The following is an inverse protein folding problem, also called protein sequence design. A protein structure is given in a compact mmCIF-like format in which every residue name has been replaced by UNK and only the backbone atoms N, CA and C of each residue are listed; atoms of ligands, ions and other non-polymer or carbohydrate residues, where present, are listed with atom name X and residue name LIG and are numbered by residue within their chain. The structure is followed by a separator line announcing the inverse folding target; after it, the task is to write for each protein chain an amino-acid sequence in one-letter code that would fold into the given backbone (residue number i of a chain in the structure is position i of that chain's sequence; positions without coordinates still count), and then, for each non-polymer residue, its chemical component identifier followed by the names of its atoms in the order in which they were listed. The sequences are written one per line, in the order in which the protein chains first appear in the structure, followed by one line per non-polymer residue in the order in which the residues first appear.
data_IF_692891533711
#
_entry.id   IF_692891533711
#
_cell.length_a   1.000
_cell.length_b   1.000
_cell.length_c   1.000
_cell.angle_alpha   90.00
_cell.angle_beta   90.00
_cell.angle_gamma   90.00
#
_symmetry.space_group_name_H-M   'P 1'
#
loop_
_entity.id
_entity.type
_entity.pdbx_description
1 polymer ?
#
# COMPACT_ATOMS: atom_id res chain seq x y z
N UNK A 1 61.45 -43.69 -22.53
CA UNK A 1 62.46 -44.08 -21.29
C UNK A 1 62.15 -42.83 -20.58
N UNK A 2 61.46 -42.87 -19.38
CA UNK A 2 61.62 -41.71 -18.37
C UNK A 2 59.71 -41.39 -17.77
N UNK A 3 59.29 -42.17 -17.29
CA UNK A 3 58.26 -41.62 -16.35
C UNK A 3 58.30 -40.54 -15.57
N UNK A 4 57.78 -39.61 -15.29
CA UNK A 4 57.99 -38.85 -14.23
C UNK A 4 56.21 -38.69 -13.68
N UNK A 5 56.18 -39.22 -12.28
CA UNK A 5 54.77 -39.16 -11.95
C UNK A 5 54.82 -38.08 -11.18
N UNK A 6 53.86 -37.06 -11.45
CA UNK A 6 53.91 -35.72 -10.20
C UNK A 6 52.52 -36.08 -9.19
N UNK A 7 52.95 -35.99 -8.30
CA UNK A 7 52.31 -35.89 -6.96
C UNK A 7 51.30 -35.16 -6.96
N UNK A 8 50.02 -35.37 -7.02
CA UNK A 8 49.00 -34.39 -7.13
C UNK A 8 49.18 -34.16 -5.21
N UNK A 9 49.19 -32.85 -4.71
CA UNK A 9 49.03 -32.83 -2.84
C UNK A 9 47.63 -32.80 -2.58
N UNK A 10 47.18 -33.15 -1.60
CA UNK A 10 45.62 -32.70 -1.39
C UNK A 10 45.22 -31.28 -1.02
N UNK A 11 44.20 -30.78 -1.80
CA UNK A 11 43.95 -29.65 -0.90
C UNK A 11 43.07 -30.12 0.39
N UNK A 12 43.99 -29.35 1.56
CA UNK A 12 43.02 -29.58 2.55
C UNK A 12 42.15 -28.24 2.23
N UNK A 13 40.79 -28.82 2.17
CA UNK A 13 39.53 -27.60 2.90
C UNK A 13 39.76 -27.58 4.17
N UNK A 14 39.93 -26.63 4.62
CA UNK A 14 39.73 -25.47 5.98
C UNK A 14 38.61 -25.66 6.40
N UNK A 15 37.68 -26.39 7.11
CA UNK A 15 36.16 -26.04 7.71
C UNK A 15 36.90 -24.61 8.68
N UNK A 16 36.41 -23.99 8.28
CA UNK A 16 35.89 -22.43 8.65
C UNK A 16 34.47 -21.58 8.13
N UNK A 17 33.68 -21.98 8.09
CA UNK A 17 32.21 -21.67 7.25
C UNK A 17 31.30 -22.15 8.41
N UNK A 18 31.68 -22.23 9.74
CA UNK A 18 30.61 -22.85 10.53
C UNK A 18 30.57 -21.84 11.65
N UNK A 19 30.55 -20.43 11.67
CA UNK A 19 30.25 -20.05 12.36
C UNK A 19 29.98 -18.30 11.80
N UNK A 20 29.63 -17.83 10.76
CA UNK A 20 28.66 -17.03 10.40
C UNK A 20 27.49 -16.55 11.30
N UNK A 21 27.25 -15.58 12.13
CA UNK A 21 25.72 -15.44 12.79
C UNK A 21 24.80 -15.20 11.53
N UNK A 22 23.64 -15.62 11.28
CA UNK A 22 23.11 -15.33 10.39
C UNK A 22 22.60 -13.62 10.07
N UNK A 23 22.95 -13.56 8.65
CA UNK A 23 22.81 -11.52 8.60
C UNK A 23 21.26 -11.39 8.04
N UNK A 24 21.18 -10.48 9.49
CA UNK A 24 19.80 -10.39 9.34
C UNK A 24 19.01 -9.55 8.68
N UNK A 25 17.59 -10.61 8.19
CA UNK A 25 16.59 -10.52 7.29
C UNK A 25 15.99 -8.85 7.10
N UNK A 26 16.73 -7.87 7.60
CA UNK A 26 16.44 -6.32 7.42
C UNK A 26 16.48 -5.93 5.64
N UNK A 27 17.02 -6.68 4.65
CA UNK A 27 16.88 -6.65 3.73
C UNK A 27 15.42 -7.16 2.95
N UNK A 28 14.90 -8.37 3.78
CA UNK A 28 13.67 -8.90 3.14
C UNK A 28 12.65 -8.12 3.87
N UNK A 29 12.86 -7.38 4.46
CA UNK A 29 11.69 -6.53 5.38
C UNK A 29 11.62 -5.10 4.18
N UNK A 30 12.77 -4.64 3.90
CA UNK A 30 12.50 -3.34 3.04
C UNK A 30 12.03 -3.75 1.78
N UNK A 31 12.70 -4.75 1.36
CA UNK A 31 12.01 -5.50 -0.17
C UNK A 31 10.29 -5.83 0.11
N UNK A 32 9.66 -6.41 1.21
CA UNK A 32 8.44 -6.52 1.37
C UNK A 32 7.78 -5.07 1.34
N UNK A 33 8.09 -4.30 2.24
CA UNK A 33 7.56 -2.82 2.34
C UNK A 33 7.26 -2.09 0.68
N UNK A 34 8.08 -2.25 0.31
CA UNK A 34 8.62 -2.09 -1.10
C UNK A 34 7.55 -2.01 -2.33
N UNK A 35 7.80 -3.39 -1.83
CA UNK A 35 6.54 -4.19 -2.64
C UNK A 35 4.66 -3.85 -2.47
N UNK A 36 4.64 -3.93 -1.09
CA UNK A 36 3.22 -2.78 -0.49
C UNK A 36 3.34 -1.96 -1.04
N UNK A 37 4.36 -0.99 -0.45
CA UNK A 37 4.40 0.43 -1.29
C UNK A 37 4.01 0.78 -2.44
N UNK A 38 4.76 -0.31 -3.62
CA UNK A 38 4.67 -0.03 -4.62
C UNK A 38 3.51 -0.49 -5.27
N UNK A 39 2.68 -1.73 -4.88
CA UNK A 39 1.03 -2.37 -5.25
C UNK A 39 0.58 -0.97 -5.06
N UNK A 40 0.10 -0.74 -3.69
CA UNK A 40 -0.41 0.87 -3.10
C UNK A 40 -0.73 1.75 -4.01
N UNK A 41 1.07 2.20 -4.27
CA UNK A 41 1.07 3.52 -5.19
C UNK A 41 0.75 3.10 -7.09
N UNK A 42 0.84 1.97 -7.35
CA UNK A 42 0.23 1.29 -8.68
C UNK A 42 -1.32 1.90 -8.79
N UNK A 43 -1.64 0.99 -7.54
CA UNK A 43 -3.35 1.14 -7.52
C UNK A 43 -3.49 2.78 -7.14
N UNK A 44 -3.03 3.70 -6.52
CA UNK A 44 -3.04 4.83 -6.69
C UNK A 44 -2.22 5.67 -7.94
N UNK A 45 -1.39 5.41 -8.26
CA UNK A 45 -0.89 6.28 -9.89
C UNK A 45 -2.22 5.96 -10.53
N UNK A 46 -2.54 4.86 -10.81
CA UNK A 46 -4.07 5.29 -11.58
C UNK A 46 -5.02 5.92 -11.39
N UNK A 47 -5.17 6.22 -9.73
CA UNK A 47 -6.24 6.92 -9.51
C UNK A 47 -5.54 8.55 -9.14
N UNK A 48 -6.05 9.42 -10.05
CA UNK A 48 -5.16 11.20 -9.87
C UNK A 48 -6.73 11.75 -10.33
N UNK A 49 -7.20 12.79 -9.35
CA UNK A 49 -7.94 13.32 -8.90
C UNK A 49 -8.13 14.71 -8.44
N UNK A 50 -9.26 15.77 -8.72
CA UNK A 50 -9.58 16.82 -7.77
C UNK A 50 -10.92 17.42 -7.90
N UNK A 51 -10.69 18.55 -6.94
CA UNK A 51 -12.32 18.75 -6.32
C UNK A 51 -12.75 19.84 -7.33
N UNK A 52 -14.22 19.57 -7.18
CA UNK A 52 -15.22 20.92 -6.45
C UNK A 52 -16.08 20.40 -6.33
N UNK A 53 -16.61 20.47 -4.90
CA UNK A 53 -17.94 20.75 -4.24
C UNK A 53 -18.56 20.68 -3.16
N UNK A 54 -20.06 21.91 -2.61
CA UNK A 54 -20.71 20.98 -1.53
C UNK A 54 -21.17 19.95 -1.32
N UNK A 55 -22.06 19.69 -0.14
CA UNK A 55 -22.52 18.23 0.34
C UNK A 55 -23.62 17.88 -0.71
N UNK A 56 -23.06 16.66 -0.96
CA UNK A 56 -23.61 16.18 -1.63
C UNK A 56 -23.49 14.28 -1.66
N UNK A 57 -24.49 13.13 -1.91
CA UNK A 57 -24.32 12.39 -1.65
C UNK A 57 -23.78 11.28 -0.99
N UNK A 58 -22.40 11.24 -1.37
CA UNK A 58 -21.23 10.83 -1.13
C UNK A 58 -20.24 11.54 -0.26
N UNK A 59 -21.00 12.66 0.70
CA UNK A 59 -20.08 12.72 1.89
C UNK A 59 -18.70 12.46 2.21
N UNK A 60 -19.17 11.21 2.64
CA UNK A 60 -17.81 10.34 3.44
C UNK A 60 -16.89 9.87 2.39
N UNK A 61 -17.45 9.20 1.53
CA UNK A 61 -16.64 9.12 0.12
C UNK A 61 -15.64 10.09 -0.17
N UNK A 62 -16.09 10.52 -0.52
CA UNK A 62 -15.43 11.88 -1.28
C UNK A 62 -14.28 12.47 -0.25
N UNK A 63 -14.40 12.39 1.13
CA UNK A 63 -13.55 13.12 1.97
C UNK A 63 -12.59 11.95 2.18
N UNK A 64 -12.59 10.72 2.19
CA UNK A 64 -11.92 9.66 2.51
C UNK A 64 -10.69 9.67 1.10
N UNK A 65 -10.92 9.72 -0.34
CA UNK A 65 -10.45 10.14 -1.32
C UNK A 65 -9.69 10.83 -1.44
N UNK A 66 -10.70 12.44 -1.53
CA UNK A 66 -9.85 13.63 -1.08
C UNK A 66 -8.69 13.80 0.14
N UNK A 67 -8.50 13.17 1.31
CA UNK A 67 -7.91 13.05 2.32
C UNK A 67 -6.40 11.80 1.71
N UNK A 68 -6.90 10.97 1.12
CA UNK A 68 -5.96 9.98 0.57
C UNK A 68 -5.21 10.67 -0.67
N UNK A 69 -5.44 11.64 -1.62
CA UNK A 69 -4.83 12.18 -2.24
C UNK A 69 -4.30 13.48 -2.27
N UNK A 70 -4.27 14.22 -1.41
CA UNK A 70 -4.10 15.15 -0.51
C UNK A 70 -2.71 14.93 -0.16
N UNK A 71 -2.54 13.50 0.77
CA UNK A 71 -1.49 13.07 1.15
C UNK A 71 -0.15 12.57 0.00
N UNK A 72 -0.88 11.87 -0.99
CA UNK A 72 -0.30 11.87 -2.46
C UNK A 72 0.64 13.28 -2.92
N UNK A 73 -0.35 13.84 -2.91
CA UNK A 73 0.16 15.22 -3.80
C UNK A 73 0.95 16.19 -2.84
N UNK A 74 0.75 16.05 -0.96
CA UNK A 74 1.50 16.43 -0.48
C UNK A 74 3.08 15.72 0.06
N UNK A 75 3.35 14.20 -0.68
CA UNK A 75 4.18 13.75 0.06
C UNK A 75 4.15 13.34 1.73
N UNK A 76 2.61 13.48 1.72
CA UNK A 76 3.05 12.80 3.38
C UNK A 76 2.44 11.56 4.02
N UNK A 77 3.52 10.75 3.81
CA UNK A 77 3.32 9.22 4.26
C UNK A 77 2.36 9.04 5.53
N UNK A 78 2.32 9.65 6.35
CA UNK A 78 1.38 9.25 7.59
C UNK A 78 0.09 9.91 7.46
N UNK A 79 -0.23 10.94 6.64
CA UNK A 79 -1.37 10.79 6.09
C UNK A 79 -1.79 9.96 5.28
N UNK A 80 -1.13 9.74 4.00
CA UNK A 80 -1.72 8.61 3.44
C UNK A 80 -2.14 7.20 4.18
N UNK A 81 -1.47 6.65 5.08
CA UNK A 81 -1.62 5.76 5.99
C UNK A 81 -2.53 6.15 6.68
N UNK A 82 -3.01 6.83 7.93
CA UNK A 82 -3.77 7.08 8.08
C UNK A 82 -5.30 7.66 7.04
N UNK A 83 -5.78 7.44 5.65
CA UNK A 83 -6.10 8.24 5.27
C UNK A 83 -6.67 6.68 4.66
N UNK A 84 -5.99 5.50 4.54
CA UNK A 84 -5.76 3.94 4.19
C UNK A 84 -6.28 3.04 4.58
N UNK A 85 -5.67 2.92 6.58
CA UNK A 85 -5.61 2.30 7.26
C UNK A 85 -6.74 2.49 8.31
N UNK A 86 -7.52 1.77 9.20
CA UNK A 86 -7.65 1.95 10.29
C UNK A 86 -7.09 1.23 11.39
N UNK A 87 -7.12 1.56 12.79
CA UNK A 87 -6.03 0.92 13.25
C UNK A 87 -5.75 -0.31 13.56
N UNK A 88 -7.21 -1.72 13.56
CA UNK A 88 -6.70 -2.96 13.62
C UNK A 88 -6.42 -3.36 12.39
N UNK A 89 -6.59 -3.24 11.28
CA UNK A 89 -6.37 -3.22 9.68
C UNK A 89 -4.90 -2.72 9.81
N UNK A 90 -4.28 -1.94 10.19
CA UNK A 90 -2.78 -1.66 10.07
C UNK A 90 -1.93 -2.54 11.28
N UNK A 91 -2.97 -2.50 12.45
CA UNK A 91 -2.14 -3.44 13.09
C UNK A 91 -1.89 -5.12 12.63
N UNK A 92 -2.27 -5.24 11.93
CA UNK A 92 -2.76 -6.74 11.07
C UNK A 92 -1.52 -6.59 10.43
N UNK A 93 -1.16 -5.79 8.86
CA UNK A 93 -0.82 -5.59 8.18
C UNK A 93 0.43 -6.03 8.71
N UNK A 94 1.02 -4.40 9.69
CA UNK A 94 2.32 -4.45 10.51
C UNK A 94 2.99 -5.79 10.97
N UNK A 95 2.31 -6.65 11.51
CA UNK A 95 2.30 -7.95 12.56
C UNK A 95 2.59 -8.68 11.20
N UNK A 96 1.46 -9.11 10.19
CA UNK A 96 1.71 -10.14 8.91
C UNK A 96 3.38 -9.88 8.32
N UNK A 97 3.50 -8.75 8.18
CA UNK A 97 4.72 -8.11 7.42
C UNK A 97 5.75 -8.43 8.75
N UNK A 98 5.98 -8.08 10.00
CA UNK A 98 6.68 -8.25 10.75
C UNK A 98 7.61 -6.45 10.57
N UNK A 99 6.51 -5.87 10.46
CA UNK A 99 7.27 -4.10 9.76
C UNK A 99 6.71 -3.57 11.11
N UNK A 100 8.01 -2.16 11.59
CA UNK A 100 7.39 -1.40 12.13
C UNK A 100 6.41 -0.21 12.02
N UNK A 101 5.82 0.34 12.37
CA UNK A 101 4.88 1.48 11.73
C UNK A 101 5.29 2.77 11.17
N UNK A 102 6.71 3.16 12.15
CA UNK A 102 7.30 4.16 11.82
C UNK A 102 8.20 3.51 10.36
N UNK A 103 8.88 2.59 10.34
CA UNK A 103 9.53 1.66 9.00
C UNK A 103 8.43 2.15 7.49
N UNK A 104 7.21 1.57 8.26
CA UNK A 104 6.29 1.51 7.14
C UNK A 104 5.88 3.21 6.47
N UNK A 105 5.74 4.00 7.48
CA UNK A 105 5.22 5.24 6.92
C UNK A 105 6.41 6.02 6.44
N UNK A 106 7.33 5.78 6.73
CA UNK A 106 9.04 6.30 5.98
C UNK A 106 9.05 5.73 4.94
N UNK A 107 8.79 4.48 4.31
CA UNK A 107 9.07 3.64 3.27
C UNK A 107 7.95 4.58 2.36
N UNK A 108 6.10 4.57 2.99
CA UNK A 108 5.05 5.06 1.75
C UNK A 108 5.76 6.64 1.56
N UNK A 109 6.05 7.51 2.56
CA UNK A 109 6.82 8.93 2.44
C UNK A 109 7.85 9.17 1.14
N UNK A 110 8.98 8.19 1.48
CA UNK A 110 10.18 8.17 0.30
C UNK A 110 9.03 8.17 -1.05
N UNK A 111 8.78 7.07 -1.01
CA UNK A 111 7.55 6.77 -2.41
C UNK A 111 6.92 7.99 -3.08
N UNK A 112 5.68 8.30 -1.93
CA UNK A 112 5.05 9.51 -2.38
C UNK A 112 5.80 10.74 -2.68
N UNK A 113 7.02 11.10 -2.32
CA UNK A 113 7.53 11.98 -2.50
C UNK A 113 8.55 11.99 -4.23
N UNK A 114 8.03 11.11 -4.92
CA UNK A 114 8.25 10.43 -6.26
C UNK A 114 7.21 11.13 -7.08
N UNK A 115 6.29 11.39 -6.35
CA UNK A 115 4.90 11.05 -7.30
C UNK A 115 5.06 12.79 -7.65
N UNK A 116 5.26 13.31 -8.64
CA UNK A 116 5.11 14.85 -9.15
C UNK A 116 3.56 14.26 -9.95
N UNK A 117 2.78 14.70 -9.26
CA UNK A 117 1.23 14.94 -9.56
C UNK A 117 0.07 15.86 -9.33
N UNK A 118 -0.61 16.66 -9.88
CA UNK A 118 -1.18 17.46 -9.47
C UNK A 118 -2.72 16.89 -10.00
N UNK A 119 -3.97 16.96 -9.18
CA UNK A 119 -4.80 16.66 -9.19
C UNK A 119 -6.44 18.09 -9.43
N UNK A 120 -7.31 17.80 -9.61
CA UNK A 120 -8.36 18.93 -9.41
C UNK A 120 -9.90 18.02 -10.17
N UNK A 121 -11.15 18.98 -9.67
CA UNK A 121 -12.38 18.13 -10.12
C UNK A 121 -13.02 17.11 -9.57
N UNK A 122 -12.97 16.25 -8.34
CA UNK A 122 -12.90 15.40 -7.75
C UNK A 122 -14.61 15.15 -8.03
N UNK A 123 -14.92 14.24 -8.67
CA UNK A 123 -16.62 14.10 -8.01
C UNK A 123 -16.64 12.41 -7.63
N UNK A 124 -17.37 12.00 -7.09
CA UNK A 124 -18.03 10.84 -6.88
C UNK A 124 -19.29 10.38 -7.55
N UNK A 125 -19.40 9.58 -8.43
CA UNK A 125 -20.74 9.70 -9.09
C UNK A 125 -21.30 8.31 -9.16
N UNK A 126 -20.79 7.27 -8.25
CA UNK A 126 -21.83 6.09 -8.35
C UNK A 126 -21.09 5.99 -7.04
N UNK A 127 -22.08 4.76 -6.47
CA UNK A 127 -21.54 3.60 -5.11
C UNK A 127 -22.01 2.03 -5.76
N UNK A 128 -21.37 1.45 -5.85
CA UNK A 128 -21.56 -0.04 -6.26
C UNK A 128 -22.03 -0.74 -4.98
N UNK A 129 -22.30 -2.03 -5.25
CA UNK A 129 -22.89 -3.07 -4.14
C UNK A 129 -21.65 -3.57 -3.03
N UNK A 130 -22.22 -3.94 -2.38
CA UNK A 130 -21.37 -4.71 -1.11
C UNK A 130 -20.57 -5.79 -2.13
N UNK A 131 -18.96 -6.25 -1.62
CA UNK A 131 -18.30 -6.48 -1.65
C UNK A 131 -18.19 -8.02 -0.86
N UNK A 132 -19.32 -8.79 -0.34
CA UNK A 132 -19.76 -10.09 0.61
C UNK A 132 -18.30 -10.79 1.06
N UNK A 133 -17.72 -11.38 -0.39
CA UNK A 133 -16.88 -12.24 0.26
C UNK A 133 -15.57 -11.55 0.45
N UNK A 134 -14.84 -11.01 -0.20
CA UNK A 134 -13.82 -10.13 0.28
C UNK A 134 -13.74 -9.05 1.22
N UNK A 135 -15.24 -8.71 2.46
CA UNK A 135 -15.21 -8.17 3.21
C UNK A 135 -14.86 -9.64 4.25
N UNK A 136 -15.82 -10.98 4.08
CA UNK A 136 -15.37 -11.69 5.08
C UNK A 136 -14.40 -11.93 5.40
N UNK A 137 -13.86 -12.04 4.06
CA UNK A 137 -11.91 -12.60 4.21
C UNK A 137 -11.35 -11.60 4.56
N UNK A 138 -11.30 -10.23 4.89
CA UNK A 138 -10.67 -8.94 5.34
C UNK A 138 -10.81 -9.28 6.38
N UNK A 139 -11.97 -9.39 7.11
CA UNK A 139 -12.71 -9.33 8.74
C UNK A 139 -11.54 -10.40 9.11
N UNK A 140 -11.74 -11.66 8.36
CA UNK A 140 -10.49 -13.13 9.38
C UNK A 140 -9.32 -12.71 9.12
N UNK A 141 -8.93 -11.78 8.46
CA UNK A 141 -7.44 -11.52 7.87
C UNK A 141 -7.54 -10.93 9.13
N UNK A 142 -7.78 -9.94 9.20
CA UNK A 142 -7.63 -8.94 10.79
C UNK A 142 -7.88 -9.94 11.83
N UNK A 143 -8.56 -10.30 12.35
CA UNK A 143 -8.76 -11.50 13.08
C UNK A 143 -7.91 -11.96 13.26
N UNK A 144 -6.99 -13.06 12.50
CA UNK A 144 -5.73 -13.56 12.92
C UNK A 144 -4.90 -13.07 13.57
N UNK A 145 -4.67 -11.40 12.98
CA UNK A 145 -3.57 -10.81 14.01
C UNK A 145 -3.65 -10.04 14.84
N UNK A 146 -5.48 -9.41 15.16
CA UNK A 146 -5.47 -8.72 16.05
C UNK A 146 -6.15 -9.78 16.81
N UNK A 147 -7.05 -10.62 17.02
CA UNK A 147 -8.38 -10.93 17.60
C UNK A 147 -9.54 -10.24 17.71
N UNK A 148 -9.99 -8.93 16.78
CA UNK A 148 -10.67 -8.58 16.84
C UNK A 148 -11.64 -9.09 15.66
N UNK A 149 -12.85 -9.20 15.76
CA UNK A 149 -13.90 -9.37 14.73
C UNK A 149 -14.97 -8.43 14.22
N UNK A 150 -15.02 -8.44 12.99
CA UNK A 150 -16.24 -7.39 12.39
C UNK A 150 -15.51 -5.88 12.30
N UNK A 151 -14.54 -5.95 12.05
CA UNK A 151 -13.67 -4.57 12.31
C UNK A 151 -14.04 -3.69 10.84
N UNK A 152 -14.34 -4.22 9.72
CA UNK A 152 -15.45 -4.16 8.15
C UNK A 152 -16.21 -4.02 8.55
N UNK A 153 -16.96 -3.28 8.43
CA UNK A 153 -18.56 -3.26 8.16
C UNK A 153 -19.37 -3.26 6.85
N UNK A 154 -18.69 -2.55 5.84
CA UNK A 154 -19.10 -2.69 4.46
C UNK A 154 -17.67 -2.64 3.89
N UNK A 155 -17.70 -2.79 2.23
CA UNK A 155 -16.89 -2.82 1.56
C UNK A 155 -17.45 -2.85 0.18
N UNK A 156 -17.14 -1.76 -0.95
CA UNK A 156 -18.29 -1.39 -2.16
C UNK A 156 -16.99 -0.52 -2.74
N UNK A 157 -17.07 -0.66 -3.92
CA UNK A 157 -16.68 0.16 -5.28
C UNK A 157 -17.26 1.57 -5.66
N UNK A 158 -17.02 2.45 -5.94
CA UNK A 158 -17.56 3.70 -5.93
C UNK A 158 -16.78 4.12 -7.37
N UNK A 159 -17.48 4.85 -8.11
CA UNK A 159 -16.75 5.27 -9.78
C UNK A 159 -16.42 6.61 -9.14
N UNK A 160 -15.41 7.47 -9.59
CA UNK A 160 -14.78 8.93 -9.01
C UNK A 160 -14.82 9.12 -10.52
N UNK A 161 -14.79 10.61 -11.02
CA UNK A 161 -14.12 11.66 -11.95
C UNK A 161 -13.16 12.02 -11.94
N UNK A 162 -12.32 12.52 -13.03
CA UNK A 162 -11.21 13.50 -12.00
C UNK A 162 -10.71 14.10 -13.45
N UNK A 163 -9.54 15.25 -13.34
CA UNK A 163 -8.80 16.19 -14.32
C UNK A 163 -7.51 15.42 -13.37
N UNK A 164 -6.17 15.12 -13.76
CA UNK A 164 -4.63 14.80 -13.29
C UNK A 164 -3.70 15.77 -14.62
N UNK A 165 -2.71 16.21 -14.06
CA UNK A 165 -1.62 15.98 -14.73
C UNK A 165 -0.38 15.71 -13.35
N UNK A 166 1.12 15.41 -14.37
CA UNK A 166 2.00 14.91 -13.94
C UNK A 166 3.31 15.66 -14.23
N UNK A 167 4.08 15.87 -13.32
CA UNK A 167 5.62 16.40 -13.79
C UNK A 167 5.35 18.06 -13.94
N UNK A 168 5.65 18.12 -15.64
CA UNK A 168 5.79 19.75 -15.69
C UNK A 168 4.78 19.69 -16.77
N UNK A 169 3.51 18.89 -17.34
CA UNK A 169 3.08 18.60 -18.05
C UNK A 169 1.63 20.05 -17.84
N UNK A 170 1.56 20.63 -18.86
CA UNK A 170 0.25 22.24 -18.76
C UNK A 170 -0.73 21.48 -18.96
N UNK A 171 -1.12 20.30 -19.80
CA UNK A 171 -2.40 19.66 -19.65
C UNK A 171 -2.83 19.10 -18.69
N UNK A 172 -4.34 19.00 -18.58
CA UNK A 172 -4.72 18.09 -17.49
C UNK A 172 -5.97 17.02 -18.51
N UNK A 173 -5.78 15.89 -18.11
CA UNK A 173 -6.31 14.82 -18.33
C UNK A 173 -7.61 14.62 -18.01
N UNK A 174 -8.64 14.58 -18.41
CA UNK A 174 -10.03 13.74 -17.84
C UNK A 174 -10.03 12.56 -17.51
N UNK A 175 -10.38 11.89 -16.64
CA UNK A 175 -10.09 10.03 -16.19
C UNK A 175 -11.54 9.84 -15.21
N UNK A 176 -12.03 8.67 -15.34
CA UNK A 176 -13.71 8.00 -14.90
C UNK A 176 -12.30 6.72 -14.34
N UNK A 177 -12.64 6.47 -13.12
CA UNK A 177 -12.14 5.10 -12.57
C UNK A 177 -12.86 4.46 -11.08
N UNK A 178 -13.06 3.10 -11.32
CA UNK A 178 -13.51 2.55 -10.25
C UNK A 178 -12.55 2.70 -8.66
N UNK A 179 -12.91 2.62 -7.63
CA UNK A 179 -12.45 2.80 -6.22
C UNK A 179 -12.72 2.20 -5.68
N UNK A 180 -12.18 1.06 -4.94
CA UNK A 180 -12.64 0.69 -3.63
C UNK A 180 -12.61 1.16 -2.36
N UNK A 181 -13.76 1.02 -1.47
CA UNK A 181 -13.63 1.85 -0.31
C UNK A 181 -14.13 0.52 0.47
N UNK A 182 -13.80 0.33 2.05
CA UNK A 182 -14.10 0.44 3.31
C UNK A 182 -14.72 1.04 4.42
N UNK A 183 -15.09 0.38 4.73
CA UNK A 183 -15.85 1.50 6.55
C UNK A 183 -15.33 0.70 7.27
N UNK A 184 -15.15 1.15 8.45
CA UNK A 184 -14.46 0.95 10.01
C UNK A 184 -14.96 2.19 10.96
N UNK A 185 -15.87 1.83 12.09
CA UNK A 185 -16.26 2.72 12.37
C UNK A 185 -16.99 3.61 12.30
N UNK A 186 -17.50 3.51 11.17
CA UNK A 186 -18.35 4.37 10.61
C UNK A 186 -17.40 5.97 9.92
N UNK A 187 -16.36 5.58 9.42
CA UNK A 187 -15.92 6.14 8.55
C UNK A 187 -15.24 5.14 7.39
N UNK A 188 -14.88 6.01 6.65
CA UNK A 188 -14.67 5.58 5.11
C UNK A 188 -12.90 5.72 5.04
N UNK A 189 -12.00 4.48 3.77
CA UNK A 189 -10.97 4.54 4.26
C UNK A 189 -11.10 3.99 2.43
N UNK A 190 -9.64 4.00 1.63
CA UNK A 190 -9.50 3.28 0.30
C UNK A 190 -9.05 2.00 0.78
N UNK A 191 -9.65 1.21 0.24
CA UNK A 191 -9.42 -0.18 0.29
C UNK A 191 -7.79 -0.21 -0.83
N UNK A 192 -7.37 -1.44 -0.60
CA UNK A 192 -5.98 -1.76 -1.20
C UNK A 192 -5.71 -2.89 -0.59
N UNK A 193 -5.35 -4.32 -1.23
CA UNK A 193 -5.66 -5.65 -1.46
C UNK A 193 -3.86 -6.10 -0.35
N UNK A 194 -3.22 -5.15 -0.26
CA UNK A 194 -2.47 -5.03 0.76
C UNK A 194 -2.29 -6.32 1.89
N UNK A 195 -3.16 -6.22 2.57
CA UNK A 195 -3.58 -7.66 3.53
C UNK A 195 -3.93 -8.73 2.88
N UNK A 196 -4.35 -8.61 2.06
CA UNK A 196 -5.18 -10.22 1.31
C UNK A 196 -4.24 -10.64 0.78
#
# INVERSE_FOLDING_TARGET
MNDSFGFEEPIIMTEDTKNRPPEKKKHEAGAIIAGIVFMIIIAAATVLVVFNLKGGRYTKEREAVTSWLDSMVEGNGEKFVNGSFCEPMMTALLKKNNVEKADYINAVEQQLKLLDIKYRKLKVVKKGATIESELEDLNAEIAKYTGETNVISDLYSITVKYEYKTGTSSSWVANEEEVEIYVSDGKCYIYSDALL
#
